data_IF_558366798127
#
_entry.id   IF_558366798127
#
_cell.length_a   1.000
_cell.length_b   1.000
_cell.length_c   1.000
_cell.angle_alpha   90.00
_cell.angle_beta   90.00
_cell.angle_gamma   90.00
#
_symmetry.space_group_name_H-M   'P 1'
#
loop_
_entity.id
_entity.type
_entity.pdbx_description
1 polymer ?
#
# COMPACT_ATOMS: atom_id res chain seq x y z
N UNK A 1 39.78 -2.04 -7.35
CA UNK A 1 39.22 -0.81 -7.40
C UNK A 1 37.51 -1.51 -7.53
N UNK A 2 36.73 -2.40 -7.23
CA UNK A 2 35.92 -3.45 -7.75
C UNK A 2 34.86 -3.26 -7.49
N UNK A 3 33.97 -3.53 -8.18
CA UNK A 3 32.48 -3.20 -9.20
C UNK A 3 31.07 -3.08 -7.78
N UNK A 4 31.40 -3.01 -6.77
CA UNK A 4 30.37 -2.74 -5.43
C UNK A 4 31.05 -1.58 -5.06
N UNK A 5 32.16 -0.89 -4.91
CA UNK A 5 32.41 0.24 -4.74
C UNK A 5 32.29 1.25 -6.46
N UNK A 6 31.65 1.02 -7.05
CA UNK A 6 31.11 1.94 -8.40
C UNK A 6 29.75 1.73 -8.78
N UNK A 7 29.05 0.51 -8.22
CA UNK A 7 27.67 0.50 -7.52
C UNK A 7 27.03 1.62 -6.46
N UNK A 8 27.92 1.48 -5.37
CA UNK A 8 27.59 2.51 -4.12
C UNK A 8 28.17 3.95 -4.35
N UNK A 9 28.78 4.49 -5.55
CA UNK A 9 29.18 5.85 -5.37
C UNK A 9 28.04 6.51 -6.69
N UNK A 10 27.64 5.41 -7.24
CA UNK A 10 26.28 6.05 -8.34
C UNK A 10 24.96 6.38 -6.95
N UNK A 11 24.76 5.21 -6.50
CA UNK A 11 23.88 4.98 -4.77
C UNK A 11 24.16 6.47 -4.56
N UNK A 12 25.23 6.91 -3.62
CA UNK A 12 25.46 8.01 -2.73
C UNK A 12 25.35 9.43 -3.92
N UNK A 13 25.83 9.71 -5.29
CA UNK A 13 25.52 10.18 -6.29
C UNK A 13 24.06 10.55 -6.28
N UNK A 14 23.07 9.00 -7.01
CA UNK A 14 21.77 9.16 -6.65
C UNK A 14 21.16 10.82 -5.60
N UNK A 15 21.26 9.94 -4.27
CA UNK A 15 21.20 10.58 -2.96
C UNK A 15 21.09 12.04 -3.00
N UNK A 16 22.54 12.48 -3.43
CA UNK A 16 22.63 13.73 -3.19
C UNK A 16 22.22 14.59 -4.26
N UNK A 17 21.52 13.96 -5.32
CA UNK A 17 21.03 14.72 -6.97
C UNK A 17 21.36 14.83 -8.11
N UNK A 18 23.04 14.52 -7.94
CA UNK A 18 24.18 14.06 -8.97
C UNK A 18 23.82 12.82 -9.69
N UNK A 19 22.03 13.42 -10.53
CA UNK A 19 22.19 12.06 -11.79
C UNK A 19 22.93 11.94 -12.35
N UNK A 20 23.95 12.90 -12.86
CA UNK A 20 25.27 12.81 -14.06
C UNK A 20 25.96 11.78 -13.22
N UNK A 21 27.06 11.81 -12.53
CA UNK A 21 27.71 10.89 -11.64
C UNK A 21 26.85 9.73 -11.55
N UNK A 22 25.65 9.27 -10.81
CA UNK A 22 25.18 8.39 -11.07
C UNK A 22 24.65 7.00 -12.17
N UNK A 23 24.53 8.11 -13.29
CA UNK A 23 24.17 7.57 -14.55
C UNK A 23 25.42 7.34 -15.37
N UNK A 24 26.65 7.60 -15.15
CA UNK A 24 27.95 7.28 -15.82
C UNK A 24 28.77 6.13 -14.84
N UNK A 25 28.33 6.15 -13.51
CA UNK A 25 29.00 5.34 -12.66
C UNK A 25 27.96 3.51 -13.18
N UNK A 26 26.67 3.62 -12.87
CA UNK A 26 25.52 2.57 -12.94
C UNK A 26 25.41 2.24 -14.69
N UNK A 27 25.88 2.97 -15.55
CA UNK A 27 25.70 2.50 -17.05
C UNK A 27 26.23 1.14 -17.30
N UNK A 28 28.10 1.56 -17.12
CA UNK A 28 28.95 0.38 -17.24
C UNK A 28 28.29 -1.12 -16.62
N UNK A 29 27.91 -1.29 -15.46
CA UNK A 29 27.90 -2.16 -14.61
C UNK A 29 26.59 -2.72 -15.01
N UNK A 30 25.30 -1.87 -15.71
CA UNK A 30 24.28 -2.27 -16.08
C UNK A 30 24.42 -2.90 -17.35
N UNK A 31 25.14 -2.72 -18.50
CA UNK A 31 26.14 -3.20 -19.36
C UNK A 31 26.70 -4.78 -19.16
N UNK A 32 27.82 -4.77 -18.03
CA UNK A 32 27.85 -5.99 -17.53
C UNK A 32 26.79 -7.08 -16.96
N UNK A 33 25.80 -6.73 -16.95
CA UNK A 33 24.46 -7.55 -16.48
C UNK A 33 24.15 -7.50 -14.81
N UNK A 34 24.75 -6.27 -14.38
CA UNK A 34 24.89 -5.84 -12.62
C UNK A 34 23.10 -5.46 -12.58
N UNK A 35 22.31 -6.33 -11.66
CA UNK A 35 20.81 -6.78 -11.89
C UNK A 35 20.06 -4.97 -11.30
N UNK A 36 20.90 -4.37 -10.23
CA UNK A 36 20.74 -3.20 -9.38
C UNK A 36 20.89 -1.88 -9.92
N UNK A 37 21.90 -2.09 -11.11
CA UNK A 37 22.21 -0.86 -11.90
C UNK A 37 21.47 -0.80 -12.87
N UNK A 38 20.24 -2.00 -14.13
CA UNK A 38 19.68 -2.07 -14.68
C UNK A 38 18.64 -1.40 -14.00
N UNK A 39 17.98 -2.19 -12.86
CA UNK A 39 16.48 -1.19 -12.34
C UNK A 39 16.96 0.09 -12.25
N UNK A 40 18.28 -0.06 -11.62
CA UNK A 40 18.24 1.79 -11.50
C UNK A 40 18.33 2.68 -12.56
N UNK A 41 19.33 2.29 -13.70
CA UNK A 41 18.68 3.01 -15.35
C UNK A 41 17.17 3.28 -15.13
N UNK A 42 16.53 1.92 -15.30
CA UNK A 42 15.07 1.91 -15.53
C UNK A 42 13.96 3.03 -14.39
N UNK A 43 14.78 3.14 -13.23
CA UNK A 43 13.93 4.05 -12.70
C UNK A 43 14.65 5.59 -13.02
N UNK A 44 15.55 5.55 -13.25
CA UNK A 44 16.61 7.07 -13.95
C UNK A 44 15.51 7.14 -15.15
N UNK A 45 15.10 6.52 -15.94
CA UNK A 45 14.67 6.68 -17.50
C UNK A 45 13.20 6.82 -17.39
N UNK A 46 12.43 6.15 -16.42
CA UNK A 46 11.16 6.25 -15.73
C UNK A 46 10.34 7.80 -15.52
N UNK A 47 11.66 8.43 -14.40
CA UNK A 47 11.10 9.38 -13.71
C UNK A 47 11.91 10.67 -15.03
N UNK A 48 12.85 10.33 -15.53
CA UNK A 48 13.61 11.40 -15.87
C UNK A 48 14.35 12.22 -15.38
N UNK A 49 15.45 11.21 -14.51
CA UNK A 49 16.54 11.71 -13.57
C UNK A 49 17.84 11.77 -14.17
N UNK A 50 17.93 12.79 -14.70
CA UNK A 50 19.54 13.04 -14.90
C UNK A 50 19.68 12.41 -16.52
N UNK A 51 18.53 11.88 -17.25
CA UNK A 51 18.15 11.81 -18.38
C UNK A 51 16.82 12.42 -18.98
N UNK A 52 16.65 12.73 -20.31
CA UNK A 52 14.89 13.05 -20.59
C UNK A 52 14.07 11.72 -20.12
N UNK A 53 13.11 11.54 -19.81
CA UNK A 53 12.22 10.28 -19.77
C UNK A 53 11.93 9.67 -20.80
N UNK A 54 12.05 8.31 -20.41
CA UNK A 54 12.34 7.59 -21.91
C UNK A 54 11.21 6.37 -21.02
N UNK A 55 10.40 6.00 -21.27
CA UNK A 55 9.23 4.60 -20.96
C UNK A 55 9.89 3.48 -21.90
N UNK A 56 10.71 3.70 -22.95
CA UNK A 56 11.06 2.59 -23.91
C UNK A 56 12.28 2.09 -23.29
N UNK A 57 13.01 3.37 -23.12
CA UNK A 57 14.60 2.65 -22.43
C UNK A 57 13.97 2.19 -20.58
N UNK A 58 13.34 2.81 -19.70
CA UNK A 58 12.91 1.95 -19.34
C UNK A 58 12.35 0.72 -19.03
N UNK A 59 11.28 0.64 -19.79
CA UNK A 59 11.19 -0.85 -19.83
C UNK A 59 12.14 -1.59 -20.31
N UNK A 60 13.19 -1.48 -21.62
CA UNK A 60 14.36 -1.93 -21.69
C UNK A 60 15.20 -2.55 -20.54
N UNK A 61 15.68 -1.90 -19.45
CA UNK A 61 16.40 -1.48 -18.36
C UNK A 61 15.67 -2.61 -17.49
N UNK A 62 14.22 -2.17 -17.03
CA UNK A 62 13.60 -2.93 -16.06
C UNK A 62 13.48 -4.97 -16.63
N UNK A 63 13.45 -4.74 -17.90
CA UNK A 63 13.19 -5.99 -18.30
C UNK A 63 14.38 -6.60 -18.33
N UNK A 64 15.75 -6.19 -18.08
CA UNK A 64 16.94 -7.15 -18.30
C UNK A 64 17.04 -7.38 -16.77
N UNK A 65 16.37 -6.12 -16.16
CA UNK A 65 16.84 -6.72 -14.18
C UNK A 65 15.29 -7.74 -14.07
N UNK A 66 14.50 -7.65 -14.58
CA UNK A 66 13.29 -8.76 -14.06
C UNK A 66 13.31 -9.70 -14.83
N UNK A 67 14.24 -10.31 -16.09
CA UNK A 67 14.33 -11.40 -16.46
C UNK A 67 15.39 -12.13 -15.45
N UNK A 68 16.32 -11.40 -14.68
CA UNK A 68 17.12 -12.10 -13.62
C UNK A 68 16.66 -12.44 -12.43
N UNK A 69 15.07 -12.24 -12.40
CA UNK A 69 14.53 -12.46 -11.18
C UNK A 69 14.28 -11.61 -9.95
N UNK A 70 14.84 -9.74 -10.30
CA UNK A 70 14.66 -9.13 -9.79
C UNK A 70 13.05 -8.22 -9.14
N UNK A 71 12.75 -8.71 -7.99
CA UNK A 71 11.62 -8.33 -7.66
C UNK A 71 10.65 -7.30 -8.37
N UNK A 72 11.31 -5.70 -7.73
CA UNK A 72 10.89 -4.56 -7.95
C UNK A 72 11.12 -4.42 -9.24
N UNK A 73 11.92 -4.75 -10.00
CA UNK A 73 12.08 -4.60 -11.59
C UNK A 73 10.94 -5.20 -12.36
N UNK A 74 10.42 -6.24 -11.79
CA UNK A 74 9.19 -7.26 -12.15
C UNK A 74 7.98 -6.89 -11.99
N UNK A 75 8.17 -5.36 -11.11
CA UNK A 75 6.73 -4.93 -10.22
C UNK A 75 6.28 -3.64 -11.11
N UNK A 76 7.71 -3.04 -11.51
CA UNK A 76 8.01 -1.65 -12.44
C UNK A 76 7.32 -1.65 -13.79
N UNK A 77 7.67 -3.45 -14.54
CA UNK A 77 7.70 -3.41 -15.75
C UNK A 77 6.26 -4.14 -15.93
N UNK A 78 5.50 -4.58 -14.74
CA UNK A 78 4.53 -5.28 -14.61
C UNK A 78 3.40 -3.75 -15.47
N UNK A 79 4.20 -2.67 -14.35
CA UNK A 79 2.74 -1.17 -13.86
C UNK A 79 2.69 -0.75 -15.42
N UNK A 80 4.32 -0.75 -16.40
CA UNK A 80 4.09 -0.09 -17.57
C UNK A 80 3.67 -1.11 -18.81
N UNK A 81 3.65 -2.29 -18.90
CA UNK A 81 2.65 -2.93 -19.55
C UNK A 81 1.07 -2.37 -18.82
N UNK A 82 0.92 -3.00 -17.70
CA UNK A 82 -0.20 -2.17 -17.60
C UNK A 82 -0.71 -0.89 -18.22
N UNK A 83 -0.06 -0.20 -17.88
CA UNK A 83 -0.27 1.68 -18.36
C UNK A 83 -0.12 1.44 -19.88
N UNK A 84 0.42 0.71 -20.81
CA UNK A 84 1.10 1.07 -21.92
C UNK A 84 1.86 2.37 -22.49
N UNK A 85 3.22 2.16 -21.34
CA UNK A 85 3.96 3.16 -21.29
C UNK A 85 5.33 3.02 -21.73
N UNK A 86 5.73 3.24 -22.63
CA UNK A 86 7.06 2.31 -23.44
C UNK A 86 6.38 1.32 -24.67
N UNK A 87 5.33 0.52 -24.28
CA UNK A 87 5.27 -0.65 -24.75
C UNK A 87 3.57 -0.41 -24.99
N UNK A 88 3.24 -1.25 -25.56
CA UNK A 88 1.49 -1.35 -25.99
C UNK A 88 1.11 -2.10 -24.78
N UNK A 89 -0.30 -1.43 -24.38
CA UNK A 89 -0.80 -1.96 -23.68
C UNK A 89 -1.21 -3.58 -23.56
N UNK A 90 -0.71 -3.77 -22.40
CA UNK A 90 -0.73 -5.53 -22.15
C UNK A 90 -1.55 -6.09 -20.89
N UNK A 91 -2.80 -6.37 -20.31
CA UNK A 91 -3.04 -6.56 -18.76
C UNK A 91 -2.51 -7.63 -18.62
N UNK A 92 -2.42 -8.69 -19.90
CA UNK A 92 -1.69 -9.94 -19.06
C UNK A 92 -0.37 -10.27 -18.86
N UNK A 93 0.04 -9.71 -19.65
CA UNK A 93 1.79 -9.49 -19.67
C UNK A 93 2.08 -9.02 -18.22
N UNK A 94 1.47 -7.55 -17.77
CA UNK A 94 1.01 -7.35 -16.96
C UNK A 94 1.23 -7.67 -15.65
N UNK A 95 0.04 -8.83 -15.80
CA UNK A 95 -0.25 -9.68 -14.33
C UNK A 95 0.40 -10.52 -14.48
N UNK A 96 1.25 -11.21 -14.98
CA UNK A 96 2.11 -12.37 -15.27
C UNK A 96 3.38 -11.53 -14.46
N UNK A 97 3.96 -10.56 -14.70
CA UNK A 97 5.04 -10.05 -14.22
C UNK A 97 4.86 -8.92 -12.34
N UNK A 98 3.81 -8.78 -12.75
CA UNK A 98 3.12 -8.67 -10.81
C UNK A 98 3.21 -9.39 -10.38
N UNK A 99 2.69 -10.57 -10.92
CA UNK A 99 2.58 -12.19 -9.76
C UNK A 99 4.09 -12.52 -9.55
N UNK A 100 5.01 -13.00 -10.95
CA UNK A 100 6.15 -13.11 -10.17
C UNK A 100 6.99 -11.86 -9.02
N UNK A 101 6.71 -10.83 -9.08
CA UNK A 101 7.11 -9.83 -8.18
C UNK A 101 6.32 -10.10 -6.72
N UNK A 102 5.14 -10.76 -6.61
CA UNK A 102 4.04 -10.99 -5.97
C UNK A 102 4.25 -12.01 -5.12
N UNK A 103 5.16 -13.47 -5.75
CA UNK A 103 5.37 -14.19 -5.63
C UNK A 103 7.01 -14.17 -4.85
N UNK A 104 7.46 -13.10 -4.90
CA UNK A 104 8.77 -13.14 -4.06
C UNK A 104 8.62 -12.20 -3.23
N UNK A 105 7.19 -11.72 -2.80
CA UNK A 105 6.79 -11.38 -1.76
C UNK A 105 6.92 -9.56 -1.41
N UNK A 106 6.93 -8.87 -2.62
CA UNK A 106 6.85 -7.29 -2.98
C UNK A 106 5.57 -7.23 -2.81
N UNK A 107 5.53 -6.04 -1.40
CA UNK A 107 3.92 -5.95 -0.88
C UNK A 107 3.63 -4.98 -1.75
N UNK A 108 3.87 -4.22 -2.84
CA UNK A 108 2.88 -3.19 -3.33
C UNK A 108 2.59 -4.05 -5.02
N UNK A 109 3.17 -5.40 -5.04
CA UNK A 109 2.85 -5.85 -6.41
C UNK A 109 1.71 -6.87 -5.99
N UNK A 110 1.95 -7.57 -4.32
CA UNK A 110 0.73 -8.70 -3.93
C UNK A 110 -0.77 -7.54 -3.43
N UNK A 111 -0.43 -6.32 -2.95
CA UNK A 111 -1.45 -4.91 -2.76
C UNK A 111 -2.09 -5.36 -4.32
N UNK A 112 -1.51 -5.26 -5.78
CA UNK A 112 -1.69 -4.65 -6.39
C UNK A 112 -2.57 -6.37 -7.11
N UNK A 113 -2.53 -6.89 -6.76
CA UNK A 113 -2.69 -8.61 -7.27
C UNK A 113 -3.86 -8.26 -6.55
N UNK A 114 -4.20 -8.15 -5.17
CA UNK A 114 -5.40 -7.94 -4.53
C UNK A 114 -6.59 -7.19 -5.45
N UNK A 115 -6.26 -5.91 -5.68
CA UNK A 115 -7.51 -5.11 -6.62
C UNK A 115 -7.31 -5.31 -7.77
N UNK A 116 -6.50 -6.24 -8.71
CA UNK A 116 -7.02 -6.69 -9.61
C UNK A 116 -8.16 -7.88 -10.01
N UNK A 117 -7.79 -8.68 -8.74
CA UNK A 117 -8.62 -9.95 -8.51
C UNK A 117 -10.03 -9.20 -7.83
N UNK A 118 -9.85 -8.60 -7.22
CA UNK A 118 -11.30 -7.67 -6.49
C UNK A 118 -12.03 -6.93 -7.85
N UNK A 119 -11.53 -6.18 -8.05
CA UNK A 119 -11.70 -5.36 -9.37
C UNK A 119 -12.35 -6.19 -10.71
N UNK A 120 -11.93 -7.20 -10.84
CA UNK A 120 -12.01 -8.11 -11.99
C UNK A 120 -12.03 -7.38 -13.73
N UNK A 121 -11.66 -6.43 -13.52
CA UNK A 121 -11.35 -5.46 -15.13
C UNK A 121 -10.63 -5.81 -16.11
N UNK A 122 -9.28 -6.73 -15.19
CA UNK A 122 -8.65 -7.02 -16.20
C UNK A 122 -8.43 -8.24 -16.41
N UNK A 123 -8.60 -9.25 -14.99
CA UNK A 123 -9.08 -10.91 -15.17
C UNK A 123 -10.23 -10.90 -14.49
N UNK A 124 -10.87 -12.04 -14.32
CA UNK A 124 -12.25 -12.92 -14.32
C UNK A 124 -12.00 -12.11 -12.66
N UNK A 125 -12.97 -11.49 -11.91
CA UNK A 125 -13.04 -11.59 -10.53
C UNK A 125 -13.05 -12.38 -10.13
N UNK A 126 -12.20 -12.40 -8.74
CA UNK A 126 -12.01 -13.43 -7.89
C UNK A 126 -11.96 -13.18 -6.41
N UNK A 127 -12.81 -13.01 -5.52
CA UNK A 127 -12.24 -12.25 -4.25
C UNK A 127 -11.41 -13.64 -3.39
N UNK A 128 -11.61 -14.79 -3.94
CA UNK A 128 -10.90 -15.39 -2.88
C UNK A 128 -9.57 -15.17 -3.38
N UNK A 129 -9.02 -15.26 -4.71
CA UNK A 129 -7.81 -15.09 -5.05
C UNK A 129 -7.34 -13.49 -4.38
N UNK A 130 -7.88 -12.35 -4.44
CA UNK A 130 -7.90 -11.00 -4.04
C UNK A 130 -8.04 -10.79 -2.65
N UNK A 131 -8.30 -11.92 -1.71
CA UNK A 131 -8.62 -12.14 -0.23
C UNK A 131 -6.48 -12.78 0.02
N UNK A 132 -6.28 -13.76 -0.45
CA UNK A 132 -5.16 -14.36 -0.08
C UNK A 132 -4.21 -13.05 -0.56
N UNK A 133 -3.76 -12.30 -1.49
CA UNK A 133 -3.04 -11.19 -2.34
C UNK A 133 -3.04 -10.16 -0.92
N UNK A 134 -4.22 -9.95 -0.70
CA UNK A 134 -4.31 -8.50 0.45
C UNK A 134 -3.58 -9.24 1.69
N UNK A 135 -4.26 -10.49 2.08
CA UNK A 135 -3.13 -10.92 3.56
C UNK A 135 -2.59 -10.78 3.45
N UNK A 136 -1.31 -11.58 2.79
CA UNK A 136 0.08 -11.44 2.62
C UNK A 136 0.59 -10.05 2.51
N UNK A 137 -0.10 -9.34 1.79
CA UNK A 137 0.54 -7.25 2.37
C UNK A 137 0.40 -6.84 3.36
N UNK A 138 -1.23 -7.19 3.83
CA UNK A 138 -1.53 -6.89 4.74
C UNK A 138 -0.53 -7.36 6.35
N UNK A 139 -0.18 -8.38 6.24
CA UNK A 139 0.54 -8.82 7.41
C UNK A 139 2.21 -8.26 7.29
N UNK A 140 2.41 -7.74 6.21
CA UNK A 140 3.35 -6.74 6.28
C UNK A 140 3.60 -5.36 6.39
N UNK A 141 2.18 -4.99 6.74
CA UNK A 141 1.77 -3.40 7.27
C UNK A 141 1.16 -2.90 6.32
N UNK A 142 1.24 -3.04 4.72
CA UNK A 142 0.37 -2.49 4.10
C UNK A 142 -1.14 -1.65 4.37
N UNK A 143 -1.57 -0.44 4.74
CA UNK A 143 -2.16 -0.40 5.33
C UNK A 143 -3.50 -0.07 4.36
N UNK A 144 -3.54 -0.63 2.80
CA UNK A 144 -4.35 -0.48 2.12
C UNK A 144 -5.17 -2.05 2.09
N UNK A 145 -4.08 -2.73 2.14
CA UNK A 145 -3.97 -4.33 2.26
C UNK A 145 -5.35 -4.46 3.25
N UNK A 146 -5.11 -4.19 5.16
CA UNK A 146 -5.21 -4.68 5.64
C UNK A 146 -7.00 -3.73 5.88
N UNK A 147 -7.09 -2.59 5.16
CA UNK A 147 -8.36 -2.13 5.07
C UNK A 147 -9.28 -2.87 4.24
N UNK A 148 -8.99 -3.51 3.23
CA UNK A 148 -9.48 -4.45 1.94
C UNK A 148 -9.96 -5.88 2.47
N UNK A 149 -8.62 -6.05 3.26
CA UNK A 149 -8.88 -7.83 3.98
C UNK A 149 -9.69 -7.64 5.29
N UNK A 150 -9.86 -6.46 6.34
CA UNK A 150 -11.18 -6.41 6.88
C UNK A 150 -11.97 -5.83 6.30
N UNK A 151 -12.33 -5.37 5.12
CA UNK A 151 -13.44 -5.41 4.62
C UNK A 151 -14.14 -6.56 3.83
N UNK A 152 -13.45 -7.43 3.40
CA UNK A 152 -13.51 -8.77 2.99
C UNK A 152 -14.21 -9.72 4.36
N UNK A 153 -13.50 -9.83 5.33
CA UNK A 153 -14.14 -10.17 6.35
C UNK A 153 -15.47 -9.66 6.71
N UNK A 154 -16.19 -7.99 6.61
CA UNK A 154 -16.71 -7.87 7.16
C UNK A 154 -18.36 -8.59 6.17
N UNK A 155 -17.93 -8.13 5.43
CA UNK A 155 -18.68 -8.73 4.06
C UNK A 155 -18.88 -10.15 3.59
N UNK A 156 -17.75 -11.01 4.78
CA UNK A 156 -17.62 -12.55 3.80
C UNK A 156 -17.41 -12.80 2.14
N UNK A 157 -16.96 -11.99 1.71
CA UNK A 157 -16.12 -11.66 0.06
C UNK A 157 -15.06 -12.31 0.00
N UNK A 158 -15.01 -13.90 -0.20
CA UNK A 158 -13.48 -14.46 -1.02
C UNK A 158 -13.11 -15.20 0.31
N UNK A 159 -13.96 -14.88 1.59
CA UNK A 159 -13.10 -15.43 3.22
C UNK A 159 -14.50 -15.42 3.79
N UNK A 160 -15.14 -16.53 5.07
CA UNK A 160 -16.38 -16.31 5.30
C UNK A 160 -16.10 -15.26 6.35
N UNK A 161 -17.22 -14.40 6.12
CA UNK A 161 -17.82 -13.39 7.14
C UNK A 161 -17.57 -13.32 8.95
N UNK A 162 -16.25 -12.09 9.35
CA UNK A 162 -15.60 -12.48 10.60
C UNK A 162 -15.69 -11.20 11.09
N UNK A 163 -16.30 -10.52 12.01
CA UNK A 163 -16.28 -9.01 12.70
C UNK A 163 -15.28 -8.91 13.48
N UNK A 164 -15.03 -10.30 13.83
CA UNK A 164 -13.28 -10.08 15.02
C UNK A 164 -12.11 -9.95 13.92
N UNK A 165 -12.04 -10.51 12.81
CA UNK A 165 -10.90 -10.61 11.80
C UNK A 165 -11.11 -9.08 11.24
N UNK A 166 -12.29 -8.66 11.10
CA UNK A 166 -12.23 -7.07 10.60
C UNK A 166 -11.98 -5.99 11.75
N UNK A 167 -12.08 -6.41 13.14
CA UNK A 167 -11.55 -5.31 13.95
C UNK A 167 -10.35 -5.72 14.03
N UNK A 168 -9.21 -6.91 14.19
CA UNK A 168 -7.89 -7.05 14.02
C UNK A 168 -6.87 -6.07 13.01
N UNK A 169 -7.41 -6.55 11.79
CA UNK A 169 -7.02 -5.55 10.82
C UNK A 169 -7.19 -4.12 10.57
N UNK A 170 -8.87 -3.90 10.80
CA UNK A 170 -8.91 -2.32 10.81
C UNK A 170 -8.23 -1.74 12.28
N UNK A 171 -7.90 -2.14 13.24
CA UNK A 171 -6.60 -2.04 14.48
C UNK A 171 -5.72 -1.53 13.96
N UNK A 172 -4.92 -2.43 13.16
CA UNK A 172 -3.82 -2.57 12.32
C UNK A 172 -3.64 -1.33 11.32
N UNK A 173 -4.06 -1.14 10.56
CA UNK A 173 -4.55 -0.12 10.00
C UNK A 173 -4.73 1.45 10.88
N UNK A 174 -5.61 1.34 11.34
CA UNK A 174 -5.75 2.66 12.57
C UNK A 174 -4.55 2.76 13.27
N UNK A 175 -3.57 2.29 14.16
CA UNK A 175 -2.77 2.16 14.58
C UNK A 175 -1.71 2.87 14.27
N UNK A 176 -1.94 2.40 12.87
CA UNK A 176 -0.81 3.41 11.28
C UNK A 176 -1.58 4.44 11.11
N UNK A 177 -2.32 5.10 11.66
CA UNK A 177 -2.70 6.26 11.33
C UNK A 177 -4.20 6.39 10.25
N UNK A 178 -4.53 5.54 9.56
CA UNK A 178 -5.32 5.63 8.71
C UNK A 178 -6.59 6.52 9.21
N UNK A 179 -7.43 7.59 8.50
CA UNK A 179 -8.69 7.61 8.89
C UNK A 179 -9.68 7.29 8.61
N UNK A 180 -9.27 6.33 7.32
CA UNK A 180 -11.06 5.41 6.91
C UNK A 180 -10.98 4.36 7.94
N UNK A 181 -9.05 3.87 8.03
CA UNK A 181 -9.88 2.75 9.55
C UNK A 181 -10.15 3.22 10.84
N UNK A 182 -9.73 4.07 11.16
CA UNK A 182 -10.46 4.78 12.37
C UNK A 182 -11.79 5.00 12.24
N UNK A 183 -12.25 5.42 11.24
CA UNK A 183 -13.80 5.42 10.88
C UNK A 183 -14.54 4.49 11.00
N UNK A 184 -13.51 3.35 10.25
CA UNK A 184 -14.42 2.21 10.55
C UNK A 184 -14.64 1.43 12.07
N UNK A 185 -13.43 1.83 12.40
CA UNK A 185 -13.53 1.37 13.64
C UNK A 185 -14.52 1.92 14.47
N UNK A 186 -14.98 3.50 14.80
CA UNK A 186 -16.13 4.21 14.67
C UNK A 186 -17.02 3.72 14.96
N UNK A 187 -17.52 2.56 13.61
CA UNK A 187 -18.83 2.09 13.23
C UNK A 187 -19.04 0.84 13.69
N UNK A 188 -17.52 0.02 14.00
CA UNK A 188 -17.34 -1.51 14.46
C UNK A 188 -17.75 -1.13 16.10
N UNK A 189 -17.45 -0.26 16.90
CA UNK A 189 -17.96 -0.09 17.90
C UNK A 189 -19.34 0.71 18.00
N UNK A 190 -19.95 1.13 17.24
CA UNK A 190 -20.89 1.64 17.49
C UNK A 190 -22.28 1.07 17.13
N UNK A 191 -21.89 -0.24 16.06
CA UNK A 191 -22.76 -1.31 15.86
C UNK A 191 -22.71 -2.53 16.77
N UNK A 192 -21.39 -2.48 17.46
CA UNK A 192 -21.02 -3.95 18.16
C UNK A 192 -21.13 -4.75 17.64
N UNK A 193 -20.00 -4.55 16.30
CA UNK A 193 -19.81 -5.76 15.18
C UNK A 193 -18.21 -6.14 15.47
N UNK A 194 -18.12 -7.34 15.87
CA UNK A 194 -16.82 -8.14 16.40
C UNK A 194 -16.12 -7.22 17.68
N UNK A 195 -17.10 -5.96 17.96
CA UNK A 195 -16.55 -5.81 19.59
C UNK A 195 -17.88 -5.43 20.25
N UNK A 196 -18.03 -5.28 21.74
CA UNK A 196 -19.39 -4.53 22.51
C UNK A 196 -19.24 -3.26 21.90
N UNK A 197 -20.87 -2.84 21.87
CA UNK A 197 -21.36 -1.68 21.32
C UNK A 197 -20.40 -0.51 22.41
N UNK A 198 -19.82 0.39 22.61
CA UNK A 198 -19.26 1.67 22.99
C UNK A 198 -19.73 2.56 22.62
N UNK A 199 -20.31 3.75 22.90
CA UNK A 199 -21.01 4.76 22.04
C UNK A 199 -19.47 5.91 22.67
N UNK A 200 -18.72 5.82 23.18
CA UNK A 200 -17.21 6.79 23.97
C UNK A 200 -16.18 6.21 22.99
N UNK A 201 -15.91 5.06 22.77
CA UNK A 201 -15.02 4.55 21.23
C UNK A 201 -15.37 4.36 20.04
N UNK A 202 -16.24 4.71 19.76
CA UNK A 202 -16.83 5.08 18.84
C UNK A 202 -16.94 6.67 18.71
N UNK A 203 -17.11 7.28 19.36
CA UNK A 203 -16.69 9.17 19.60
C UNK A 203 -15.09 9.51 19.61
N UNK A 204 -14.49 8.47 20.20
CA UNK A 204 -13.16 8.33 20.36
C UNK A 204 -12.62 8.61 18.57
N UNK A 205 -12.82 7.42 17.98
CA UNK A 205 -12.39 7.06 16.60
C UNK A 205 -12.50 7.94 15.56
N UNK A 206 -13.70 8.45 15.72
CA UNK A 206 -15.16 9.37 14.62
C UNK A 206 -14.14 10.83 14.79
N UNK A 207 -13.96 11.35 16.14
CA UNK A 207 -13.20 12.33 16.55
C UNK A 207 -11.85 12.72 15.84
N UNK A 208 -11.40 11.18 16.03
CA UNK A 208 -9.38 11.40 15.61
C UNK A 208 -9.49 10.88 13.85
N UNK A 209 -10.66 10.64 13.00
CA UNK A 209 -10.80 10.34 12.02
C UNK A 209 -11.49 12.25 11.51
N UNK A 210 -11.87 12.50 11.57
CA UNK A 210 -12.30 13.51 11.83
C UNK A 210 -11.54 15.03 11.84
N UNK A 211 -10.92 14.60 12.81
CA UNK A 211 -9.68 15.92 12.81
C UNK A 211 -8.32 15.80 11.70
N UNK A 212 -8.28 14.36 11.23
CA UNK A 212 -7.66 14.14 9.85
C UNK A 212 -8.20 14.72 8.66
N UNK A 213 -9.33 15.03 8.56
CA UNK A 213 -10.17 15.65 7.30
C UNK A 213 -11.06 14.26 6.78
N UNK A 214 -10.97 13.24 7.68
CA UNK A 214 -12.07 12.28 6.69
C UNK A 214 -13.63 12.80 7.04
N UNK A 215 -13.96 13.06 6.01
CA UNK A 215 -15.45 14.29 6.04
C UNK A 215 -16.47 12.91 6.21
N UNK A 216 -16.81 11.98 5.93
CA UNK A 216 -17.77 10.57 6.38
C UNK A 216 -17.74 10.99 7.73
N UNK A 217 -16.32 10.76 8.77
CA UNK A 217 -16.97 10.97 10.13
C UNK A 217 -17.42 11.86 11.03
N UNK A 218 -17.76 12.94 10.44
CA UNK A 218 -18.40 14.08 10.75
C UNK A 218 -20.00 13.30 11.36
N UNK A 219 -21.08 12.59 10.20
CA UNK A 219 -21.43 12.71 10.59
C UNK A 219 -22.27 11.66 11.53
N UNK A 220 -21.19 11.10 11.74
CA UNK A 220 -21.53 9.83 13.18
C UNK A 220 -21.20 10.49 13.68
N UNK A 221 -20.26 11.55 13.91
CA UNK A 221 -20.06 12.17 15.38
C UNK A 221 -21.02 12.88 15.60
N UNK A 222 -22.14 13.49 14.68
CA UNK A 222 -23.14 15.00 14.90
C UNK A 222 -23.94 13.45 15.52
N UNK A 223 -24.57 12.08 15.12
CA UNK A 223 -25.56 11.29 15.38
C UNK A 223 -24.93 10.71 17.01
N UNK A 224 -23.58 10.49 17.38
CA UNK A 224 -23.17 10.41 18.86
C UNK A 224 -23.46 11.39 19.35
N UNK A 225 -23.50 12.52 18.85
CA UNK A 225 -23.20 14.13 20.04
C UNK A 225 -24.53 13.96 20.58
N UNK A 226 -25.80 13.62 19.50
CA UNK A 226 -27.21 13.74 20.09
C UNK A 226 -27.81 12.63 20.82
N UNK A 227 -26.58 11.21 20.86
CA UNK A 227 -27.37 9.99 21.63
C UNK A 227 -26.54 10.02 22.69
N UNK A 228 -25.30 10.45 23.54
CA UNK A 228 -24.31 10.57 24.38
C UNK A 228 -24.71 11.90 25.34
N UNK A 229 -24.19 11.62 26.38
CA UNK A 229 -24.16 12.64 27.82
C UNK A 229 -23.12 13.29 27.40
N UNK A 230 -23.40 14.33 28.32
CA UNK A 230 -22.38 14.91 28.56
C UNK A 230 -21.13 14.74 28.96
N UNK A 231 -20.99 13.56 30.14
CA UNK A 231 -19.96 13.25 30.74
C UNK A 231 -19.34 12.08 29.70
N UNK A 232 -20.21 11.49 28.41
CA UNK A 232 -19.42 10.45 27.75
C UNK A 232 -18.75 11.23 26.65
N UNK A 233 -19.34 12.45 26.47
CA UNK A 233 -18.44 13.41 25.60
C UNK A 233 -17.20 13.60 26.20
N UNK A 234 -17.00 13.97 27.09
CA UNK A 234 -15.98 14.48 28.23
C UNK A 234 -15.02 13.32 27.62
N UNK A 235 -15.49 12.04 28.21
CA UNK A 235 -14.67 10.52 28.88
C UNK A 235 -14.02 10.35 27.15
N UNK A 236 -14.72 10.75 26.07
CA UNK A 236 -14.57 10.17 24.63
C UNK A 236 -13.43 11.44 24.08
N UNK A 237 -13.54 12.81 24.29
CA UNK A 237 -12.39 13.78 24.60
C UNK A 237 -11.25 13.60 24.93
N UNK A 238 -11.69 12.93 26.55
CA UNK A 238 -10.20 12.63 27.10
C UNK A 238 -9.03 11.75 26.25
N UNK A 239 -9.82 10.29 26.12
CA UNK A 239 -9.74 9.36 25.39
C UNK A 239 -8.90 9.66 23.76
N UNK A 240 -9.72 10.68 23.10
CA UNK A 240 -9.07 10.88 21.78
C UNK A 240 -7.38 11.61 21.93
N UNK A 241 -7.57 12.96 23.06
CA UNK A 241 -6.10 13.29 23.57
C UNK A 241 -5.42 12.22 23.88
N UNK A 242 -5.68 11.21 24.59
CA UNK A 242 -4.47 9.93 25.75
C UNK A 242 -4.12 9.12 23.62
N UNK A 243 -5.07 9.05 22.96
CA UNK A 243 -4.81 8.18 21.70
C UNK A 243 -3.97 8.75 20.72
N UNK A 244 -3.98 10.07 20.73
CA UNK A 244 -3.10 11.06 19.48
C UNK A 244 -1.64 10.95 20.40
N UNK A 245 -1.87 11.35 21.83
CA UNK A 245 -0.39 11.33 22.21
C UNK A 245 0.21 9.71 21.93
N UNK A 246 -0.26 8.79 21.81
CA UNK A 246 0.48 7.33 21.66
C UNK A 246 0.44 7.01 20.58
N UNK A 247 0.54 8.03 19.59
CA UNK A 247 0.23 8.19 18.23
C UNK A 247 -0.56 6.60 17.70
N UNK A 248 -1.63 6.80 18.52
CA UNK A 248 -2.86 5.62 17.62
C UNK A 248 -2.80 4.35 18.16
N UNK A 249 -1.58 3.78 19.01
CA UNK A 249 -0.99 2.66 19.15
C UNK A 249 -1.89 2.38 20.63
N UNK A 250 -2.81 1.00 20.79
CA UNK A 250 -3.67 0.19 22.06
C UNK A 250 -5.01 1.03 22.62
N UNK A 251 -4.78 2.37 21.53
CA UNK A 251 -6.08 2.79 22.05
C UNK A 251 -7.35 1.59 21.65
#
# INVERSE_FOLDING_TARGET
MGCSDDFQRGVEAYNKGDYATALKEWTPLANLGNVKAQYNLGLMYDMGKGVLQDYKEAVRWYQLAAEQGYSSAQHNLGLLYFNGQGVPQDHQIAVEWITLSADQGEVESQKNLGIIYRDGEVVPQDYQTAAKWFELAATKGNITSQINIGFFYYNGQGVPQDYQETVKWMTLASEQGSPQAQHNMAYLYYNGQGVKIDKVYAHMWASIASSQGFENAKGLLEALNMEMTPSQIQEAQRLTEECVKKNYKGC
#
